data_IF_645191761665
#
_entry.id   IF_645191761665
#
_cell.length_a   1.000
_cell.length_b   1.000
_cell.length_c   1.000
_cell.angle_alpha   90.00
_cell.angle_beta   90.00
_cell.angle_gamma   90.00
#
_symmetry.space_group_name_H-M   'P 1'
#
loop_
_entity.id
_entity.type
_entity.pdbx_description
1 polymer ?
#
# COMPACT_ATOMS: atom_id res chain seq x y z
N UNK A 1 0.10 13.74 1.38
CA UNK A 1 -0.85 12.91 0.79
C UNK A 1 -1.37 13.31 -0.26
N UNK A 2 -1.66 14.79 -0.42
CA UNK A 2 -1.97 14.95 -1.73
C UNK A 2 -1.05 15.03 -2.98
N UNK A 3 0.14 15.02 -2.80
CA UNK A 3 1.39 15.20 -4.00
C UNK A 3 0.72 13.42 -4.53
N UNK A 4 1.28 12.18 -3.50
CA UNK A 4 0.99 10.85 -3.61
C UNK A 4 -0.18 10.44 -4.55
N UNK A 5 -1.36 11.47 -4.46
CA UNK A 5 -2.92 10.91 -5.32
C UNK A 5 -2.50 11.61 -6.51
N UNK A 6 -1.81 12.99 -6.63
CA UNK A 6 -2.01 13.62 -8.04
C UNK A 6 -0.54 12.78 -9.06
N UNK A 7 0.44 12.45 -8.31
CA UNK A 7 1.60 11.39 -9.15
C UNK A 7 1.18 10.22 -9.57
N UNK A 8 0.52 9.83 -8.93
CA UNK A 8 -0.54 8.49 -9.09
C UNK A 8 -1.62 8.49 -10.51
N UNK A 9 -2.43 9.53 -10.57
CA UNK A 9 -3.29 9.60 -11.67
C UNK A 9 -2.56 10.45 -12.88
N UNK A 10 -1.62 11.03 -12.61
CA UNK A 10 -0.67 10.98 -13.74
C UNK A 10 0.02 10.07 -14.31
N UNK A 11 0.44 9.35 -13.88
CA UNK A 11 1.07 8.22 -14.21
C UNK A 11 -0.17 7.06 -14.95
N UNK A 12 -0.80 6.98 -14.33
CA UNK A 12 -2.33 6.13 -14.88
C UNK A 12 -3.36 6.88 -16.16
N UNK A 13 -2.77 7.92 -16.37
CA UNK A 13 -3.28 8.37 -17.69
C UNK A 13 -3.10 7.66 -19.04
N UNK A 14 -4.77 7.54 -19.37
CA UNK A 14 -4.98 6.44 -20.39
C UNK A 14 -5.63 4.92 -20.12
N UNK A 15 -5.71 4.58 -18.85
CA UNK A 15 -6.45 3.57 -17.93
C UNK A 15 -7.63 4.11 -17.37
N UNK A 16 -8.05 2.93 -17.23
CA UNK A 16 -9.66 3.16 -17.15
C UNK A 16 -10.02 3.87 -15.83
N UNK A 17 -11.01 4.57 -15.72
CA UNK A 17 -11.25 5.62 -14.52
C UNK A 17 -11.84 4.77 -13.08
N UNK A 18 -12.39 3.61 -13.39
CA UNK A 18 -12.17 2.56 -12.40
C UNK A 18 -10.87 2.36 -11.38
N UNK A 19 -10.36 1.80 -12.29
CA UNK A 19 -8.49 1.21 -12.12
C UNK A 19 -7.99 2.66 -10.99
N UNK A 20 -7.88 3.78 -11.81
CA UNK A 20 -7.45 4.78 -11.45
C UNK A 20 -7.98 4.85 -9.63
N UNK A 21 -9.35 5.04 -9.94
CA UNK A 21 -10.11 5.61 -8.54
C UNK A 21 -9.24 4.47 -7.60
N UNK A 22 -9.73 3.00 -7.76
CA UNK A 22 -9.96 1.81 -6.44
C UNK A 22 -7.65 2.29 -6.92
N UNK A 23 -6.99 2.30 -7.42
CA UNK A 23 -5.60 2.40 -6.95
C UNK A 23 -4.93 3.83 -6.15
N UNK A 24 -5.97 4.81 -6.99
CA UNK A 24 -5.43 5.94 -5.85
C UNK A 24 -6.40 5.97 -4.45
N UNK A 25 -7.06 5.24 -4.15
CA UNK A 25 -7.81 4.75 -2.88
C UNK A 25 -6.68 4.04 -2.04
N UNK A 26 -6.34 2.96 -2.50
CA UNK A 26 -5.14 1.87 -2.00
C UNK A 26 -4.24 2.91 -1.57
N UNK A 27 -3.37 3.36 -2.98
CA UNK A 27 -1.85 4.43 -2.30
C UNK A 27 -2.54 5.06 -1.08
N UNK A 28 -3.44 5.57 -1.58
CA UNK A 28 -3.57 6.87 0.49
C UNK A 28 -3.75 6.05 1.09
N UNK A 29 -4.51 4.53 1.57
CA UNK A 29 -4.66 4.31 2.66
C UNK A 29 -3.45 3.39 3.02
N UNK A 30 -2.91 2.74 2.10
CA UNK A 30 -1.51 2.20 2.15
C UNK A 30 -0.44 3.40 3.00
N UNK A 31 -0.16 4.54 2.21
CA UNK A 31 0.81 5.64 2.57
C UNK A 31 0.15 5.87 4.01
N UNK A 32 -0.72 6.28 4.35
CA UNK A 32 -1.30 7.17 5.50
C UNK A 32 -0.61 5.94 6.90
N UNK A 33 -1.53 4.79 6.49
CA UNK A 33 -0.78 3.63 7.08
C UNK A 33 0.86 3.81 7.79
N UNK A 34 1.70 3.61 6.89
CA UNK A 34 3.11 3.94 6.37
C UNK A 34 3.27 5.34 7.77
N UNK A 35 2.72 6.30 7.25
CA UNK A 35 3.05 7.53 7.94
C UNK A 35 2.61 7.96 9.29
N UNK A 36 1.52 6.93 9.55
CA UNK A 36 1.33 7.02 10.91
C UNK A 36 2.40 6.03 11.61
N UNK A 37 2.22 4.78 11.28
CA UNK A 37 3.22 3.38 11.93
C UNK A 37 4.19 3.43 12.10
N UNK A 38 5.29 4.17 10.96
CA UNK A 38 6.43 4.14 10.82
C UNK A 38 7.27 5.47 10.74
N UNK A 39 8.72 5.23 11.12
CA UNK A 39 9.22 6.01 11.14
C UNK A 39 9.64 7.39 10.09
N UNK A 40 8.53 6.88 9.04
CA UNK A 40 8.29 7.76 7.52
C UNK A 40 7.26 8.81 7.96
N UNK A 41 6.26 9.10 9.29
CA UNK A 41 5.88 10.50 10.06
C UNK A 41 6.80 11.32 10.73
N UNK A 42 8.00 10.83 11.11
CA UNK A 42 9.29 11.40 12.00
C UNK A 42 9.44 12.47 10.76
N UNK A 43 10.24 13.94 11.53
CA UNK A 43 10.90 14.40 10.72
C UNK A 43 12.01 13.84 9.90
N UNK A 44 11.78 14.16 8.94
CA UNK A 44 12.52 13.48 7.73
C UNK A 44 12.27 12.31 7.24
N UNK A 45 11.01 11.81 7.51
CA UNK A 45 10.79 10.40 7.23
C UNK A 45 10.05 10.40 6.01
N UNK A 46 10.04 9.75 4.86
CA UNK A 46 9.84 9.52 3.85
C UNK A 46 8.84 8.15 3.60
N UNK A 47 8.12 7.87 2.43
CA UNK A 47 7.65 7.34 1.99
C UNK A 47 7.97 7.04 0.17
N UNK A 48 7.88 6.03 -0.31
CA UNK A 48 8.81 5.58 -1.73
C UNK A 48 7.24 4.95 -2.32
N UNK A 49 6.87 5.57 -3.16
CA UNK A 49 5.80 4.65 -4.15
C UNK A 49 6.88 4.46 -5.45
N UNK A 50 6.15 3.15 -5.91
CA UNK A 50 6.65 2.77 -6.89
C UNK A 50 5.33 2.06 -8.00
N UNK A 51 5.19 2.03 -9.58
CA UNK A 51 3.94 1.72 -10.16
C UNK A 51 5.02 0.92 -11.03
N UNK A 52 4.02 -0.75 -11.07
CA UNK A 52 4.58 -0.98 -12.70
C UNK A 52 4.01 -2.28 -13.27
N UNK A 53 4.39 -2.80 -14.70
CA UNK A 53 3.11 -4.18 -14.65
C UNK A 53 4.20 -5.49 -14.64
N UNK A 54 3.84 -5.95 -13.53
CA UNK A 54 4.28 -7.31 -12.53
C UNK A 54 4.68 -8.51 -13.12
N UNK A 55 3.50 -8.55 -14.00
CA UNK A 55 3.00 -9.23 -14.96
C UNK A 55 2.39 -9.17 -16.28
N UNK A 56 2.39 -9.91 -17.53
CA UNK A 56 1.71 -9.11 -18.59
C UNK A 56 -0.41 -9.26 -18.11
N UNK A 57 -0.36 -7.69 -17.84
CA UNK A 57 -1.64 -7.36 -17.60
C UNK A 57 -2.41 -7.20 -16.27
N UNK A 58 -0.69 -6.86 -15.14
CA UNK A 58 -1.15 -7.11 -14.06
C UNK A 58 -0.45 -5.86 -13.82
N UNK A 59 -0.65 -4.75 -12.98
CA UNK A 59 -0.33 -3.55 -12.41
C UNK A 59 -0.23 -3.63 -11.11
N UNK A 60 0.95 -3.40 -10.48
CA UNK A 60 1.64 -3.40 -9.37
C UNK A 60 2.05 -2.22 -8.95
N UNK A 61 1.40 -2.16 -7.52
CA UNK A 61 1.64 -0.60 -6.50
C UNK A 61 2.13 -1.18 -5.82
N UNK A 62 3.33 -0.35 -5.27
CA UNK A 62 4.23 -0.62 -4.19
C UNK A 62 4.15 0.52 -3.60
N UNK A 63 4.28 0.52 -1.58
CA UNK A 63 4.64 1.71 -1.39
C UNK A 63 5.72 1.12 -0.46
N UNK A 64 6.76 1.98 -0.04
CA UNK A 64 8.13 1.72 0.98
C UNK A 64 7.95 1.96 1.97
N UNK A 65 7.92 2.02 3.45
CA UNK A 65 8.75 2.79 4.79
C UNK A 65 9.61 2.79 5.13
N UNK A 66 10.16 3.91 5.88
CA UNK A 66 11.03 3.96 6.65
C UNK A 66 11.39 3.25 7.49
N UNK A 67 10.59 2.08 7.80
CA UNK A 67 10.86 1.31 9.05
C UNK A 67 10.34 1.42 10.41
N UNK A 68 10.63 0.91 11.51
CA UNK A 68 9.55 0.60 12.89
C UNK A 68 10.06 1.51 13.66
N UNK A 69 9.01 2.34 14.52
CA UNK A 69 9.66 3.45 15.66
C UNK A 69 10.03 2.71 16.82
N UNK A 70 9.46 1.64 17.00
CA UNK A 70 9.79 1.00 18.58
C UNK A 70 9.59 -0.44 18.65
N UNK A 71 8.54 -1.27 17.31
CA UNK A 71 8.06 -2.81 17.27
C UNK A 71 7.19 -2.57 15.64
N UNK A 72 7.27 -3.78 15.01
CA UNK A 72 6.45 -3.75 13.99
C UNK A 72 5.28 -3.53 13.84
N UNK A 73 4.71 -2.64 13.24
CA UNK A 73 3.68 -2.89 12.68
C UNK A 73 3.05 -4.21 12.75
N UNK A 74 1.95 -4.24 13.30
CA UNK A 74 1.20 -5.56 13.01
C UNK A 74 0.61 -5.77 11.87
N UNK A 75 0.68 -6.16 10.69
CA UNK A 75 -0.56 -6.85 9.82
C UNK A 75 -1.15 -7.53 10.47
N UNK A 76 -3.11 -6.89 10.59
CA UNK A 76 -3.71 -7.72 11.48
C UNK A 76 -3.93 -8.66 10.31
N UNK A 77 -3.32 -9.62 10.67
CA UNK A 77 -3.45 -10.86 9.68
C UNK A 77 -4.92 -11.71 10.55
N UNK A 78 -4.93 -11.69 11.53
CA UNK A 78 -6.12 -12.49 12.30
C UNK A 78 -6.58 -11.83 13.06
N UNK A 79 -8.07 -10.86 12.58
CA UNK A 79 -8.98 -10.66 13.63
C UNK A 79 -10.17 -11.05 14.06
N UNK A 80 -10.93 -11.00 14.87
CA UNK A 80 -12.32 -11.68 14.81
C UNK A 80 -12.93 -10.74 14.75
N UNK A 81 -14.49 -11.13 13.67
CA UNK A 81 -15.73 -10.11 13.26
C UNK A 81 -15.89 -8.97 14.02
N UNK A 82 -15.61 -9.12 15.58
CA UNK A 82 -15.80 -8.03 16.95
C UNK A 82 -14.94 -6.85 16.94
N UNK A 83 -13.21 -8.03 16.44
CA UNK A 83 -12.26 -7.28 16.67
C UNK A 83 -12.34 -5.92 15.56
N UNK A 84 -12.65 -6.48 14.35
CA UNK A 84 -13.03 -5.63 13.01
C UNK A 84 -14.20 -4.37 13.31
N UNK A 85 -14.91 -4.71 14.33
CA UNK A 85 -16.12 -3.45 14.46
C UNK A 85 -15.52 -2.62 15.16
N UNK A 86 -14.77 -2.75 16.34
CA UNK A 86 -14.07 -2.04 17.48
C UNK A 86 -12.86 -1.80 17.13
N UNK A 87 -11.62 -1.82 15.87
CA UNK A 87 -11.31 -1.22 15.55
C UNK A 87 -11.04 -0.08 14.75
N UNK A 88 -10.88 1.26 15.45
CA UNK A 88 -10.86 1.93 13.99
C UNK A 88 -9.41 1.89 12.99
N UNK A 89 -8.29 1.58 13.80
CA UNK A 89 -7.25 0.67 12.86
C UNK A 89 -6.97 -0.19 12.33
N UNK A 90 -7.15 -0.55 11.38
CA UNK A 90 -7.18 -1.23 10.43
C UNK A 90 -7.95 -1.40 8.66
N UNK A 91 -9.21 -0.47 9.07
CA UNK A 91 -10.19 -0.61 7.75
C UNK A 91 -9.42 0.28 6.49
N UNK A 92 -7.97 0.51 6.87
CA UNK A 92 -7.77 0.81 5.28
C UNK A 92 -6.83 -0.11 4.69
N UNK A 93 -6.71 -1.53 5.24
CA UNK A 93 -6.03 -2.66 4.77
C UNK A 93 -7.42 -3.32 4.53
N UNK A 94 -8.51 -3.19 4.86
CA UNK A 94 -9.61 -4.24 4.79
C UNK A 94 -9.84 -3.61 3.50
N UNK A 95 -9.85 -1.89 3.04
CA UNK A 95 -10.39 -1.48 1.97
C UNK A 95 -9.22 -1.89 0.67
N UNK A 96 -7.80 -2.04 1.40
CA UNK A 96 -7.08 -2.50 0.36
C UNK A 96 -7.08 -3.57 -0.44
N UNK A 97 -7.92 -4.89 0.69
CA UNK A 97 -8.24 -6.19 0.20
C UNK A 97 -9.36 -6.17 -0.57
N UNK A 98 -10.22 -5.38 -0.19
CA UNK A 98 -11.44 -5.47 -1.03
C UNK A 98 -11.34 -4.99 -2.14
N UNK A 99 -10.49 -3.59 -2.60
CA UNK A 99 -10.86 -3.22 -3.75
C UNK A 99 -9.34 -3.56 -4.68
N UNK A 100 -8.23 -4.92 -4.36
CA UNK A 100 -7.08 -5.06 -5.14
C UNK A 100 -7.54 -6.68 -5.01
N UNK A 101 -6.90 -7.32 -6.79
CA UNK A 101 -7.01 -8.19 -6.98
C UNK A 101 -6.01 -9.30 -5.79
N UNK A 102 -5.08 -8.71 -5.65
CA UNK A 102 -3.95 -9.18 -4.85
C UNK A 102 -2.85 -7.96 -4.24
N UNK A 103 -2.94 -8.36 -2.64
CA UNK A 103 -2.13 -7.79 -2.44
C UNK A 103 -1.37 -8.56 -0.88
N UNK A 104 -0.23 -7.75 -0.83
CA UNK A 104 0.61 -8.32 0.37
C UNK A 104 1.79 -7.56 1.51
N UNK A 105 2.70 -7.50 1.78
CA UNK A 105 3.76 -7.38 2.47
C UNK A 105 5.26 -7.92 2.48
N UNK A 106 6.26 -6.92 2.46
CA UNK A 106 7.50 -8.01 2.53
C UNK A 106 8.31 -7.20 3.24
N UNK A 107 9.37 -7.06 4.20
CA UNK A 107 10.36 -6.43 4.85
C UNK A 107 11.52 -6.34 3.34
N UNK A 108 11.82 -4.89 3.44
CA UNK A 108 12.57 -4.35 2.61
C UNK A 108 14.37 -5.21 2.37
N UNK A 109 14.40 -5.20 3.69
CA UNK A 109 15.43 -6.36 3.61
C UNK A 109 15.11 -7.61 4.11
N UNK A 110 15.72 -9.00 3.93
CA UNK A 110 14.95 -10.16 4.39
C UNK A 110 16.01 -10.78 4.85
N UNK A 111 16.63 -10.04 6.44
CA UNK A 111 17.30 -11.00 7.18
C UNK A 111 16.58 -10.54 8.63
N UNK A 112 16.41 -11.67 9.32
CA UNK A 112 15.68 -11.28 10.87
C UNK A 112 16.26 -10.28 11.30
N UNK A 113 17.54 -9.38 11.31
CA UNK A 113 17.67 -8.62 12.10
C UNK A 113 17.64 -7.23 11.99
N UNK A 114 17.18 -6.67 10.72
CA UNK A 114 17.06 -5.94 9.60
C UNK A 114 15.31 -5.54 9.16
N UNK A 115 14.74 -6.24 9.57
CA UNK A 115 13.01 -6.21 9.62
C UNK A 115 12.08 -4.93 10.14
N UNK A 116 13.17 -4.25 10.81
CA UNK A 116 13.00 -2.79 11.50
C UNK A 116 13.99 -1.67 9.99
N UNK A 117 14.34 -2.14 9.16
CA UNK A 117 14.79 -0.81 7.51
C UNK A 117 13.48 -0.94 7.26
N UNK A 118 12.37 -1.10 6.84
CA UNK A 118 11.69 -0.94 6.17
C UNK A 118 10.79 -2.10 5.57
N UNK A 119 9.10 -1.79 5.61
CA UNK A 119 8.75 -2.80 4.79
C UNK A 119 7.90 -2.31 3.77
N UNK A 120 7.91 -2.87 2.81
CA UNK A 120 6.70 -2.91 1.26
C UNK A 120 5.97 -3.64 1.36
N UNK A 121 5.09 -2.35 1.10
CA UNK A 121 3.68 -2.85 1.38
C UNK A 121 2.63 -2.91 -0.38
N UNK A 122 2.29 -3.63 -1.03
CA UNK A 122 2.01 -3.76 -2.40
C UNK A 122 0.78 -4.38 -2.97
N UNK A 123 0.32 -3.47 -3.85
CA UNK A 123 -1.30 -4.30 -4.08
C UNK A 123 -1.42 -4.33 -6.11
N UNK A 124 -1.74 -5.35 -6.12
CA UNK A 124 -1.70 -5.27 -7.61
C UNK A 124 -3.10 -5.03 -8.50
N UNK A 125 -3.48 -5.59 -9.30
CA UNK A 125 -4.76 -5.10 -10.19
C UNK A 125 -4.61 -5.71 -11.87
N UNK A 126 -5.48 -6.20 -11.61
CA UNK A 126 -5.22 -6.82 -13.15
C UNK A 126 -5.87 -5.99 -14.50
N UNK A 127 -5.64 -5.53 -15.10
CA UNK A 127 -5.81 -4.73 -16.43
C UNK A 127 -6.59 -5.70 -17.07
N UNK A 128 -8.48 -5.10 -16.91
CA UNK A 128 -8.63 -6.01 -18.02
C UNK A 128 -8.61 -5.56 -19.41
N UNK A 129 -8.52 -6.59 -19.74
CA UNK A 129 -8.32 -6.36 -21.86
C UNK A 129 -8.79 -5.14 -22.86
N UNK A 130 -9.12 -4.44 -22.16
CA UNK A 130 -9.67 -3.33 -22.99
C UNK A 130 -8.72 -2.68 -23.87
N UNK A 131 -8.79 -2.69 -25.38
CA UNK A 131 -8.04 -2.81 -26.36
C UNK A 131 -7.29 -1.31 -26.39
N UNK A 132 -5.96 -1.56 -26.51
CA UNK A 132 -4.79 -0.73 -26.50
C UNK A 132 -4.77 0.32 -27.67
#
# INVERSE_FOLDING_TARGET
MSTVRADLRTDLAGFGEDLVETATLCVSEIAANSIEHTRSGERGGRVLRALFESEPGVLRLVVVDDGTRESAPEIPIHRTGQEWLSAERGRGLLMVESLADRWGSYPVVPLPFCSDLGTAVWAEFVLGGGER
#
